data_IF_930823952999
#
_entry.id   IF_930823952999
#
_cell.length_a   1.000
_cell.length_b   1.000
_cell.length_c   1.000
_cell.angle_alpha   90.00
_cell.angle_beta   90.00
_cell.angle_gamma   90.00
#
_symmetry.space_group_name_H-M   'P 1'
#
loop_
_entity.id
_entity.type
_entity.pdbx_description
1 polymer ?
#
# COMPACT_ATOMS: atom_id res chain seq x y z
N UNK A 1 -16.72 -14.51 3.48
CA UNK A 1 -15.13 -13.20 3.89
C UNK A 1 -14.41 -13.13 2.18
N UNK A 2 -14.65 -14.05 1.41
CA UNK A 2 -13.62 -13.90 -0.25
C UNK A 2 -14.49 -12.87 -0.69
N UNK A 3 -15.90 -12.67 -1.24
CA UNK A 3 -16.35 -11.65 -1.68
C UNK A 3 -15.97 -9.89 -1.14
N UNK A 4 -15.87 -10.01 0.38
CA UNK A 4 -15.90 -8.51 0.85
C UNK A 4 -14.44 -8.86 1.25
N UNK A 5 -13.55 -9.03 1.22
CA UNK A 5 -11.97 -8.82 1.13
C UNK A 5 -11.70 -8.41 -0.58
N UNK A 6 -12.62 -9.09 -1.54
CA UNK A 6 -12.10 -8.90 -3.14
C UNK A 6 -13.10 -7.38 -3.19
N UNK A 7 -13.95 -6.61 -2.67
CA UNK A 7 -14.88 -5.50 -2.82
C UNK A 7 -13.59 -4.50 -2.34
N UNK A 8 -12.84 -4.43 -1.13
CA UNK A 8 -12.19 -3.95 -0.35
C UNK A 8 -10.82 -3.67 -1.07
N UNK A 9 -10.36 -4.83 -1.64
CA UNK A 9 -9.45 -4.91 -2.97
C UNK A 9 -9.25 -3.99 -4.38
N UNK A 10 -10.54 -3.82 -4.54
CA UNK A 10 -10.91 -3.23 -5.88
C UNK A 10 -10.88 -1.64 -4.96
N UNK A 11 -11.73 -1.63 -4.18
CA UNK A 11 -11.47 -0.01 -3.74
C UNK A 11 -9.95 0.47 -3.41
N UNK A 12 -9.17 -0.29 -3.20
CA UNK A 12 -7.82 -0.23 -2.58
C UNK A 12 -6.80 -0.17 -4.30
N UNK A 13 -7.71 -1.00 -5.06
CA UNK A 13 -6.68 -0.99 -6.29
C UNK A 13 -6.96 0.58 -7.13
N UNK A 14 -8.11 1.07 -7.16
CA UNK A 14 -9.02 2.09 -7.91
C UNK A 14 -8.24 3.02 -6.81
N UNK A 15 -8.00 3.37 -5.60
CA UNK A 15 -6.84 4.41 -4.46
C UNK A 15 -5.45 4.27 -4.80
N UNK A 16 -5.09 3.59 -4.96
CA UNK A 16 -3.42 3.54 -5.45
C UNK A 16 -3.48 4.07 -7.29
N UNK A 17 -4.12 3.41 -8.03
CA UNK A 17 -4.00 3.95 -9.51
C UNK A 17 -4.44 5.38 -9.28
N UNK A 18 -5.17 5.94 -8.61
CA UNK A 18 -5.47 7.15 -8.11
C UNK A 18 -4.48 7.94 -7.96
N UNK A 19 -3.66 7.45 -6.93
CA UNK A 19 -2.43 8.03 -5.89
C UNK A 19 -1.47 7.78 -6.95
N UNK A 20 -1.33 7.19 -8.14
CA UNK A 20 -0.04 7.25 -9.41
C UNK A 20 -0.22 8.47 -10.43
N UNK A 21 -1.94 8.88 -10.51
CA UNK A 21 -1.84 10.06 -11.24
C UNK A 21 -2.15 10.84 -10.70
N UNK A 22 -1.99 11.51 -9.31
CA UNK A 22 -1.93 12.52 -8.62
C UNK A 22 -0.07 12.91 -8.59
N UNK A 23 0.33 12.00 -8.34
CA UNK A 23 2.04 11.92 -8.14
C UNK A 23 2.45 12.34 -9.63
N UNK A 24 2.32 12.67 -10.74
CA UNK A 24 2.91 13.53 -11.83
C UNK A 24 2.74 15.06 -11.53
N UNK A 25 2.36 15.32 -10.14
CA UNK A 25 2.57 17.20 -9.97
C UNK A 25 3.45 17.15 -9.10
N UNK A 26 4.29 16.29 -8.81
CA UNK A 26 5.13 16.46 -7.65
C UNK A 26 6.66 16.75 -8.19
N UNK A 27 8.05 16.88 -7.38
CA UNK A 27 8.93 17.05 -7.64
C UNK A 27 9.78 15.81 -8.27
N UNK A 28 9.22 14.79 -7.21
CA UNK A 28 9.75 13.48 -7.26
C UNK A 28 9.11 12.57 -7.43
N UNK A 29 8.45 12.39 -8.38
CA UNK A 29 7.28 11.49 -9.38
C UNK A 29 7.41 10.03 -9.20
N UNK A 30 9.26 9.45 -9.44
CA UNK A 30 9.07 7.98 -10.04
C UNK A 30 9.21 7.12 -9.05
N UNK A 31 9.43 7.29 -7.89
CA UNK A 31 9.59 6.84 -6.61
C UNK A 31 7.93 6.19 -6.34
N UNK A 32 7.20 7.50 -6.03
CA UNK A 32 5.77 7.30 -5.55
C UNK A 32 4.73 6.51 -6.89
N UNK A 33 5.28 6.57 -8.36
CA UNK A 33 4.53 6.27 -8.93
C UNK A 33 5.09 5.14 -9.11
N UNK A 34 6.10 4.37 -8.64
CA UNK A 34 6.28 2.98 -8.85
C UNK A 34 5.89 2.13 -7.09
N UNK A 35 6.13 2.83 -5.93
CA UNK A 35 4.92 2.04 -5.30
C UNK A 35 3.74 1.65 -4.78
N UNK A 36 2.93 3.17 -5.71
CA UNK A 36 1.43 2.94 -5.97
C UNK A 36 1.26 2.04 -6.79
N UNK A 37 1.93 1.87 -7.74
CA UNK A 37 2.00 1.28 -9.68
C UNK A 37 1.70 -0.49 -8.94
N UNK A 38 3.10 -0.68 -8.09
CA UNK A 38 3.66 -1.41 -7.81
C UNK A 38 2.09 -2.05 -6.80
N UNK A 39 1.57 -2.01 -5.92
CA UNK A 39 0.96 -1.99 -4.91
C UNK A 39 -0.96 -2.23 -5.63
N UNK A 40 -1.11 -1.14 -6.87
CA UNK A 40 -2.00 -1.29 -8.02
C UNK A 40 -1.83 -2.97 -8.44
N UNK A 41 -0.79 -2.95 -9.13
CA UNK A 41 -0.35 -4.64 -10.02
C UNK A 41 -0.60 -5.58 -8.94
N UNK A 42 -0.45 -5.41 -7.56
CA UNK A 42 -0.15 -6.73 -7.09
C UNK A 42 -1.75 -6.76 -6.38
N UNK A 43 -2.49 -6.05 -6.15
CA UNK A 43 -3.89 -6.13 -6.08
C UNK A 43 -4.45 -6.89 -6.98
N UNK A 44 -4.43 -6.16 -8.47
CA UNK A 44 -5.02 -6.78 -9.92
C UNK A 44 -4.49 -7.99 -9.83
N UNK A 45 -3.01 -8.70 -9.43
CA UNK A 45 -2.52 -9.92 -9.34
C UNK A 45 -3.58 -11.03 -8.43
N UNK A 46 -4.01 -10.57 -7.36
CA UNK A 46 -4.88 -10.76 -6.22
C UNK A 46 -5.83 -11.04 -6.81
N UNK A 47 -6.68 -10.21 -7.44
CA UNK A 47 -8.02 -10.19 -7.78
C UNK A 47 -8.25 -11.58 -8.45
N UNK A 48 -6.74 -11.56 -9.74
CA UNK A 48 -6.64 -12.62 -10.75
C UNK A 48 -6.15 -13.82 -10.35
N UNK A 49 -6.28 -14.45 -8.64
CA UNK A 49 -5.52 -15.25 -7.86
C UNK A 49 -4.24 -15.79 -8.00
N UNK A 50 -3.11 -14.92 -8.77
CA UNK A 50 -1.78 -15.11 -9.59
C UNK A 50 -1.22 -14.70 -8.80
N UNK A 51 -1.57 -13.97 -7.19
CA UNK A 51 -0.40 -13.50 -6.28
C UNK A 51 0.24 -14.38 -5.64
N UNK A 52 1.80 -14.62 -5.39
CA UNK A 52 2.36 -15.14 -4.72
C UNK A 52 2.36 -14.12 -3.32
N UNK A 53 2.16 -14.99 -1.70
CA UNK A 53 1.94 -13.74 -0.76
C UNK A 53 3.36 -13.34 -0.37
N UNK A 54 4.28 -13.64 -0.78
CA UNK A 54 5.41 -12.74 -0.30
C UNK A 54 5.69 -12.04 -1.32
N UNK A 55 5.12 -11.74 -2.57
CA UNK A 55 5.55 -9.96 -3.36
C UNK A 55 4.75 -9.11 -2.14
N UNK A 56 3.46 -9.02 -1.61
CA UNK A 56 2.54 -8.64 -0.71
C UNK A 56 3.65 -8.26 0.04
N UNK A 57 4.02 -8.94 0.79
CA UNK A 57 5.04 -9.03 2.57
C UNK A 57 5.96 -8.25 1.52
N UNK A 58 7.14 -8.35 1.23
CA UNK A 58 8.06 -7.45 0.72
C UNK A 58 7.87 -5.95 0.67
N UNK A 59 6.56 -6.12 -0.57
CA UNK A 59 5.94 -4.46 -0.79
C UNK A 59 6.01 -3.78 0.59
N UNK A 60 4.99 -4.42 1.63
CA UNK A 60 4.46 -4.06 2.69
C UNK A 60 5.96 -3.47 3.59
N UNK A 61 7.13 -4.50 3.79
CA UNK A 61 7.91 -4.33 4.52
C UNK A 61 8.80 -2.94 3.99
N UNK A 62 8.82 -2.98 2.75
CA UNK A 62 9.69 -1.67 1.84
C UNK A 62 9.23 -0.42 2.16
N UNK A 63 7.91 -0.78 1.67
CA UNK A 63 6.48 0.67 2.50
C UNK A 63 6.98 0.87 3.52
N UNK A 64 6.91 0.16 5.26
CA UNK A 64 7.24 0.68 6.01
C UNK A 64 8.78 1.07 6.46
N UNK A 65 9.55 0.45 5.88
CA UNK A 65 10.65 1.12 6.21
C UNK A 65 11.13 2.19 5.69
N UNK A 66 10.43 2.48 4.57
CA UNK A 66 10.24 3.96 3.74
C UNK A 66 9.53 5.00 4.54
N UNK A 67 8.57 3.96 5.24
CA UNK A 67 7.52 5.26 5.82
C UNK A 67 8.31 5.96 7.16
N UNK A 68 9.16 4.65 7.84
CA UNK A 68 10.23 4.91 9.23
C UNK A 68 11.33 6.09 8.98
N UNK A 69 11.75 6.07 7.89
CA UNK A 69 12.65 6.73 7.00
C UNK A 69 12.55 8.57 6.97
N UNK A 70 11.26 8.54 6.83
CA UNK A 70 10.36 10.14 6.42
C UNK A 70 9.98 10.45 8.15
N UNK A 71 10.12 9.89 8.98
CA UNK A 71 9.20 10.48 10.61
C UNK A 71 10.17 11.40 10.86
N UNK A 72 11.88 11.66 11.08
CA UNK A 72 12.29 12.64 11.29
C UNK A 72 12.38 14.19 10.82
N UNK A 73 11.87 13.89 9.46
CA UNK A 73 11.44 15.21 8.85
C UNK A 73 10.10 15.80 8.83
N UNK A 74 9.24 15.44 9.75
CA UNK A 74 7.70 15.89 10.26
C UNK A 74 7.49 15.45 11.57
N UNK A 75 8.73 14.70 12.36
CA UNK A 75 8.03 14.62 13.95
C UNK A 75 7.92 15.57 14.49
N UNK A 76 6.95 16.16 15.08
CA UNK A 76 6.93 16.92 16.23
C UNK A 76 7.17 18.33 15.53
N UNK A 77 6.94 18.38 14.77
CA UNK A 77 6.53 20.10 13.33
C UNK A 77 4.72 20.04 12.65
N UNK A 78 4.83 19.04 12.27
CA UNK A 78 2.90 18.95 11.96
C UNK A 78 2.12 18.60 12.70
N UNK A 79 1.02 19.10 13.01
CA UNK A 79 0.24 18.66 13.77
C UNK A 79 -1.20 18.25 12.48
N UNK A 80 -1.88 17.11 13.17
CA UNK A 80 -2.46 16.20 12.34
C UNK A 80 -3.69 17.36 11.53
N UNK A 81 -4.40 18.33 11.86
CA UNK A 81 -5.32 19.21 11.69
C UNK A 81 -4.59 19.67 9.98
N UNK A 82 -3.05 20.44 10.32
CA UNK A 82 -1.98 20.76 9.35
C UNK A 82 -2.10 20.24 8.34
N UNK A 83 -2.19 18.37 7.85
CA UNK A 83 -1.50 17.63 7.30
C UNK A 83 -3.06 17.42 6.56
N UNK A 84 -4.40 18.01 6.38
CA UNK A 84 -5.44 17.81 6.46
C UNK A 84 -6.14 19.07 5.51
N UNK A 85 -5.73 20.24 6.61
CA UNK A 85 -5.63 21.62 5.77
C UNK A 85 -5.08 22.07 4.95
N UNK A 86 -3.78 21.70 4.43
CA UNK A 86 -2.85 22.29 3.41
C UNK A 86 -3.14 21.94 2.06
N UNK A 87 -3.73 21.45 1.74
CA UNK A 87 -4.99 21.88 0.62
C UNK A 87 -4.07 23.23 -0.64
N UNK A 88 -3.49 23.92 -0.37
CA UNK A 88 -3.34 24.96 -0.81
C UNK A 88 -1.67 25.59 -0.51
N UNK A 89 -1.28 24.99 0.79
CA UNK A 89 -0.07 25.83 1.06
C UNK A 89 0.89 24.51 1.42
N UNK A 90 1.87 24.02 0.65
CA UNK A 90 2.75 23.09 0.94
C UNK A 90 3.87 23.66 1.21
N UNK A 91 3.98 23.07 2.53
CA UNK A 91 5.38 23.43 3.77
C UNK A 91 6.34 21.98 3.49
N UNK A 92 7.11 21.81 3.45
CA UNK A 92 8.13 20.52 3.08
C UNK A 92 7.81 19.35 4.68
N UNK A 93 7.30 19.83 5.79
CA UNK A 93 7.12 18.85 6.66
C UNK A 93 5.82 18.15 6.54
N UNK A 94 5.08 18.93 6.20
CA UNK A 94 3.74 18.85 5.72
C UNK A 94 3.40 17.72 4.53
N UNK A 95 4.12 17.73 3.53
CA UNK A 95 4.37 16.84 2.32
C UNK A 95 4.63 15.60 2.76
N UNK A 96 5.75 15.76 3.80
CA UNK A 96 6.74 14.61 4.45
C UNK A 96 5.33 13.44 4.96
N UNK A 97 4.69 14.52 6.18
CA UNK A 97 3.51 13.68 6.30
C UNK A 97 2.25 12.87 5.95
N UNK A 98 2.66 13.39 4.53
CA UNK A 98 1.05 12.91 3.73
C UNK A 98 1.92 11.92 3.24
N UNK A 99 2.99 12.19 2.63
CA UNK A 99 4.33 10.95 1.66
C UNK A 99 4.12 9.79 2.58
N UNK A 100 4.34 10.23 4.01
CA UNK A 100 4.55 8.69 5.36
C UNK A 100 2.75 8.04 5.62
N UNK A 101 1.84 9.02 5.20
CA UNK A 101 0.70 8.57 5.40
C UNK A 101 0.05 7.52 4.11
N UNK A 102 0.93 8.00 2.85
CA UNK A 102 0.40 7.34 2.02
C UNK A 102 1.35 5.69 1.65
N UNK A 103 2.56 5.97 2.77
CA UNK A 103 3.53 4.57 2.46
C UNK A 103 2.65 3.58 3.56
N UNK A 104 2.23 4.00 4.56
CA UNK A 104 1.44 3.58 5.77
C UNK A 104 0.17 2.50 5.25
N UNK A 105 -0.43 3.41 4.07
CA UNK A 105 -1.83 2.57 3.30
C UNK A 105 -1.48 2.00 2.68
N UNK A 106 -0.14 1.90 2.00
CA UNK A 106 0.15 0.69 1.13
C UNK A 106 0.97 -0.31 1.90
N UNK A 107 1.43 -0.29 2.96
CA UNK A 107 2.10 -1.23 3.81
C UNK A 107 1.02 -2.29 4.34
N UNK A 108 -0.12 -0.92 5.04
CA UNK A 108 -0.93 -1.70 5.69
C UNK A 108 -1.80 -2.83 4.50
N UNK A 109 -2.44 -2.33 3.47
CA UNK A 109 -2.98 -3.01 2.62
C UNK A 109 -2.24 -4.34 2.18
N UNK A 110 -0.86 -3.78 1.98
CA UNK A 110 -0.07 -5.07 1.64
C UNK A 110 0.24 -6.18 2.22
N UNK A 111 -0.03 -6.06 3.39
CA UNK A 111 0.36 -6.61 4.62
C UNK A 111 -1.20 -7.55 4.80
N UNK A 112 -2.29 -7.08 4.85
CA UNK A 112 -3.47 -7.35 4.97
C UNK A 112 -2.90 -8.94 3.77
N UNK A 113 -3.09 -8.00 2.83
CA UNK A 113 -3.17 -9.39 1.88
C UNK A 113 -2.13 -10.40 1.72
N UNK A 114 -1.23 -9.96 2.01
CA UNK A 114 -0.34 -10.89 2.23
C UNK A 114 -0.44 -12.08 3.39
N UNK A 115 -1.07 -11.69 4.42
CA UNK A 115 -1.47 -12.89 5.05
C UNK A 115 -2.85 -13.41 4.70
N UNK A 116 -3.71 -12.69 4.11
CA UNK A 116 -4.83 -13.20 3.39
C UNK A 116 -4.52 -14.62 2.25
N UNK A 117 -3.77 -14.08 1.50
CA UNK A 117 -2.90 -15.01 0.79
C UNK A 117 -2.15 -16.12 0.81
N UNK A 118 -1.41 -16.13 2.33
CA UNK A 118 -0.99 -16.82 2.78
C UNK A 118 -1.75 -18.51 3.22
N UNK A 119 -2.60 -17.72 4.15
CA UNK A 119 -4.01 -18.82 4.66
C UNK A 119 -4.51 -19.54 3.39
N UNK A 120 -4.63 -18.93 2.49
CA UNK A 120 -5.71 -19.33 1.12
C UNK A 120 -4.21 -20.70 0.15
N UNK A 121 -2.86 -20.34 0.42
CA UNK A 121 -2.24 -20.86 -0.03
C UNK A 121 -1.94 -22.21 0.76
N UNK A 122 -1.68 -22.04 2.52
CA UNK A 122 -1.43 -23.02 3.00
C UNK A 122 -3.10 -24.02 3.36
N UNK A 123 -4.11 -23.58 2.53
CA UNK A 123 -5.23 -25.04 2.53
C UNK A 123 -5.31 -25.14 1.74
N UNK A 124 -4.78 -24.56 0.20
CA UNK A 124 -4.87 -25.41 -0.76
C UNK A 124 -3.82 -26.92 -0.71
N UNK A 125 -2.76 -25.85 0.00
CA UNK A 125 -1.57 -27.60 0.29
C UNK A 125 -2.02 -28.65 1.19
N UNK A 126 -3.05 -28.33 1.97
CA UNK A 126 -3.35 -29.38 2.49
C UNK A 126 -4.29 -30.32 2.25
N UNK A 127 -5.10 -29.80 1.13
CA UNK A 127 -6.31 -30.61 0.49
C UNK A 127 -5.40 -31.52 -0.02
N UNK A 128 -4.43 -30.83 -1.26
CA UNK A 128 -3.63 -31.79 -1.73
C UNK A 128 -3.07 -32.81 -1.69
N UNK A 129 -2.59 -32.91 -0.62
CA UNK A 129 -1.87 -33.76 0.67
C UNK A 129 -3.10 -35.27 0.84
N UNK A 130 -4.14 -34.61 1.01
CA UNK A 130 -5.19 -35.62 1.49
C UNK A 130 -5.39 -36.28 0.20
N UNK A 131 -5.23 -35.87 -0.77
CA UNK A 131 -5.88 -36.68 -2.16
C UNK A 131 -5.05 -37.55 -2.67
N UNK A 132 -3.58 -37.55 -2.41
CA UNK A 132 -2.77 -38.13 -2.54
C UNK A 132 -2.19 -38.97 -1.64
#
# INVERSE_FOLDING_TARGET
>A
MKLFVGLLNVMMTVAFLLSVAVQYNDPDPLAWITIYGLASALCVAFALGRLRWWYALVTSVTALLWAASLLPAFWGLVSTAEIFESLGMKTAPVEHAREFGGLVTVAAWMMFIAFYQRHLDSEASSVDRIDQ
#
